data_IF_054770881778
#
_entry.id   IF_054770881778
#
_cell.length_a   1.000
_cell.length_b   1.000
_cell.length_c   1.000
_cell.angle_alpha   90.00
_cell.angle_beta   90.00
_cell.angle_gamma   90.00
#
_symmetry.space_group_name_H-M   'P 1'
#
loop_
_entity.id
_entity.type
_entity.pdbx_description
1 polymer ?
#
# COMPACT_ATOMS: atom_id res chain seq x y z
N UNK A 1 5.87 0.68 8.14
CA UNK A 1 5.12 0.32 9.59
C UNK A 1 4.00 -0.26 9.07
N UNK A 2 3.57 -1.06 9.58
CA UNK A 2 2.64 -1.77 9.75
C UNK A 2 1.84 -1.78 10.81
N UNK A 3 0.30 -1.53 11.52
CA UNK A 3 -0.46 -1.78 12.64
C UNK A 3 -1.64 -2.09 12.29
N UNK A 4 -1.90 -3.46 12.96
CA UNK A 4 -3.10 -3.94 12.73
C UNK A 4 -4.55 -3.47 13.80
N UNK A 5 -5.78 -2.66 13.68
CA UNK A 5 -5.98 -1.99 13.97
C UNK A 5 -7.71 -2.99 13.95
N UNK A 6 -7.94 -2.99 15.45
CA UNK A 6 -9.61 -3.80 15.45
C UNK A 6 -10.70 -2.66 15.66
N UNK A 7 -11.83 -3.02 14.52
CA UNK A 7 -12.60 -2.22 13.75
C UNK A 7 -12.79 -1.53 12.86
N UNK A 8 -13.53 -1.10 12.42
CA UNK A 8 -13.33 -0.19 11.01
C UNK A 8 -13.46 1.21 11.35
N UNK A 9 -14.00 2.42 12.00
CA UNK A 9 -14.18 3.14 12.61
C UNK A 9 -12.53 3.57 13.28
N UNK A 10 -12.07 3.01 14.03
CA UNK A 10 -10.84 2.77 14.58
C UNK A 10 -9.67 2.72 13.86
N UNK A 11 -10.00 1.78 12.78
CA UNK A 11 -8.59 1.93 11.15
C UNK A 11 -8.50 3.01 10.93
N UNK A 12 -10.11 3.64 10.61
CA UNK A 12 -10.37 4.78 9.20
C UNK A 12 -9.58 6.08 10.29
N UNK A 13 -9.86 6.14 11.15
CA UNK A 13 -9.23 6.98 12.44
C UNK A 13 -7.73 7.15 12.28
N UNK A 14 -7.43 6.06 12.47
CA UNK A 14 -5.67 5.73 12.47
C UNK A 14 -4.82 5.88 11.30
N UNK A 15 -6.16 5.49 10.21
CA UNK A 15 -5.14 5.93 9.07
C UNK A 15 -5.27 7.49 8.60
N UNK A 16 -6.21 8.11 9.03
CA UNK A 16 -5.97 9.96 8.93
C UNK A 16 -5.22 9.95 9.66
N UNK A 17 -4.61 9.84 10.66
CA UNK A 17 -3.70 10.32 11.58
C UNK A 17 -2.33 10.22 11.29
N UNK A 18 -1.84 8.52 10.45
CA UNK A 18 -0.91 8.37 9.80
C UNK A 18 -0.39 8.86 8.41
N UNK A 19 -1.40 9.32 7.65
CA UNK A 19 -1.78 10.52 6.34
C UNK A 19 -1.08 11.39 6.93
N UNK A 20 -1.83 12.43 8.25
CA UNK A 20 -1.80 14.01 8.66
C UNK A 20 0.30 13.79 9.50
N UNK A 21 0.69 12.60 10.08
CA UNK A 21 2.26 12.69 10.05
C UNK A 21 3.17 12.14 9.45
N UNK A 22 2.55 12.18 8.06
CA UNK A 22 3.67 11.70 6.60
C UNK A 22 3.77 12.65 6.33
N UNK A 23 5.83 12.44 5.99
CA UNK A 23 6.20 13.81 5.98
C UNK A 23 6.08 14.56 4.58
N UNK A 24 6.63 15.05 3.76
CA UNK A 24 6.19 16.02 2.60
C UNK A 24 7.45 15.33 1.53
N UNK A 25 8.08 14.75 1.77
CA UNK A 25 9.39 14.15 1.17
C UNK A 25 8.50 12.98 0.45
N UNK A 26 7.90 11.74 1.83
CA UNK A 26 7.03 10.94 0.91
C UNK A 26 5.89 10.85 0.50
N UNK A 27 5.05 12.01 0.44
CA UNK A 27 4.23 12.62 -0.52
C UNK A 27 4.68 12.61 -1.81
N UNK A 28 5.24 13.37 -1.65
CA UNK A 28 5.94 13.67 -3.00
C UNK A 28 6.82 12.44 -4.20
N UNK A 29 7.24 11.92 -3.41
CA UNK A 29 7.15 10.60 -4.22
C UNK A 29 6.53 9.33 -4.38
N UNK A 30 5.03 9.74 -4.02
CA UNK A 30 4.00 9.28 -3.90
C UNK A 30 3.93 7.95 -3.04
N UNK A 31 4.61 7.85 -1.70
CA UNK A 31 3.87 7.01 -0.87
C UNK A 31 2.65 7.47 -0.12
N UNK A 32 1.49 6.45 0.36
CA UNK A 32 0.95 6.59 0.72
C UNK A 32 0.74 5.45 1.82
N UNK A 33 -0.29 5.71 2.86
CA UNK A 33 -0.91 4.78 3.93
C UNK A 33 -2.29 5.05 3.03
N UNK A 34 -2.81 3.43 3.37
CA UNK A 34 -4.27 3.35 2.93
C UNK A 34 -4.18 1.89 3.53
N UNK A 35 -5.56 1.25 3.18
CA UNK A 35 -6.40 -0.32 3.61
C UNK A 35 -5.97 -0.83 2.67
N UNK A 36 -5.27 -2.03 3.47
CA UNK A 36 -4.49 -3.35 2.95
C UNK A 36 -5.91 -4.31 3.43
N UNK A 37 -6.81 -4.55 2.21
CA UNK A 37 -7.71 -6.30 2.11
C UNK A 37 -6.99 -6.82 2.17
N UNK A 38 -6.49 -7.56 3.36
CA UNK A 38 -5.99 -9.38 3.19
C UNK A 38 -6.36 -10.43 4.12
N UNK A 39 -6.53 -11.41 2.93
CA UNK A 39 -6.70 -13.00 3.51
C UNK A 39 -6.12 -13.11 4.65
N UNK A 40 -5.18 -13.08 4.96
CA UNK A 40 -4.13 -13.26 5.84
C UNK A 40 -4.57 -12.98 7.19
N UNK A 41 -5.41 -14.19 7.71
CA UNK A 41 -5.78 -13.86 9.56
C UNK A 41 -5.43 -13.55 10.34
N UNK A 42 -5.90 -12.36 11.41
CA UNK A 42 -5.50 -11.89 12.37
C UNK A 42 -4.38 -12.87 13.54
N UNK A 43 -3.02 -12.82 13.74
CA UNK A 43 -2.41 -13.51 14.45
C UNK A 43 -2.03 -14.51 13.50
N UNK A 44 -1.70 -14.77 12.56
CA UNK A 44 -0.72 -14.99 11.37
C UNK A 44 1.06 -14.80 12.13
N UNK A 45 2.00 -16.10 12.13
CA UNK A 45 3.58 -15.26 12.32
C UNK A 45 3.75 -14.36 11.46
N UNK A 46 4.14 -13.56 11.92
CA UNK A 46 4.72 -12.62 10.84
C UNK A 46 5.88 -13.11 9.75
N UNK A 47 7.15 -13.75 9.74
CA UNK A 47 7.08 -14.66 8.95
C UNK A 47 6.36 -15.14 7.23
N UNK A 48 5.23 -16.28 8.17
CA UNK A 48 4.43 -16.67 6.88
C UNK A 48 3.10 -15.16 6.01
N UNK A 49 2.92 -14.49 7.37
CA UNK A 49 2.18 -13.57 6.41
C UNK A 49 3.06 -12.49 5.76
N UNK A 50 4.44 -12.69 5.35
CA UNK A 50 5.55 -11.70 4.83
C UNK A 50 5.26 -12.58 3.58
N UNK A 51 5.86 -14.34 3.53
CA UNK A 51 5.40 -14.42 2.50
C UNK A 51 4.28 -14.87 1.84
N UNK A 52 3.25 -14.84 2.41
CA UNK A 52 1.62 -14.93 1.29
C UNK A 52 1.45 -13.19 0.90
N UNK A 53 1.90 -12.04 1.89
CA UNK A 53 1.66 -11.30 1.31
C UNK A 53 2.87 -10.60 -0.26
N UNK A 54 3.68 -11.32 0.00
CA UNK A 54 4.80 -11.33 -1.34
C UNK A 54 4.24 -11.84 -2.58
N UNK A 55 3.67 -13.22 -2.17
CA UNK A 55 3.64 -14.37 -3.46
C UNK A 55 1.82 -13.73 -3.70
N UNK A 56 0.94 -13.08 -3.20
CA UNK A 56 0.10 -11.97 -3.70
C UNK A 56 0.18 -10.72 -4.65
N UNK A 57 1.58 -10.11 -4.39
CA UNK A 57 1.83 -8.86 -5.18
C UNK A 57 2.46 -9.50 -6.44
N UNK A 58 3.37 -10.60 -5.96
CA UNK A 58 4.37 -11.58 -7.36
C UNK A 58 2.79 -12.02 -8.10
N UNK A 59 1.70 -12.54 -7.77
CA UNK A 59 0.47 -12.86 -8.80
C UNK A 59 0.03 -11.14 -9.55
N UNK A 60 -0.36 -10.59 -9.00
CA UNK A 60 -1.08 -9.27 -9.31
C UNK A 60 0.21 -8.91 -10.37
N UNK A 61 1.36 -8.66 -9.93
CA UNK A 61 2.21 -7.82 -10.94
C UNK A 61 2.33 -8.65 -12.07
N UNK A 62 2.16 -10.33 -12.04
CA UNK A 62 2.40 -10.85 -13.53
C UNK A 62 0.84 -10.82 -14.14
N UNK A 63 -0.24 -9.96 -13.52
CA UNK A 63 -1.70 -10.45 -14.27
C UNK A 63 -1.40 -8.98 -14.49
N UNK A 64 -1.03 -7.94 -14.11
CA UNK A 64 -0.59 -6.53 -14.65
C UNK A 64 -1.06 -6.40 -15.93
N UNK A 65 -1.34 -5.14 -16.79
CA UNK A 65 -1.25 -5.35 -18.01
C UNK A 65 0.89 -4.78 -18.18
N UNK A 66 0.76 -4.65 -19.87
CA UNK A 66 1.96 -4.06 -19.99
C UNK A 66 2.08 -2.73 -19.67
N UNK A 67 2.72 -2.38 -19.20
CA UNK A 67 2.87 -0.67 -18.83
C UNK A 67 3.03 -0.01 -19.89
N UNK A 68 2.06 0.06 -20.60
CA UNK A 68 1.63 1.36 -21.64
C UNK A 68 2.45 2.46 -20.89
N UNK A 69 3.61 2.74 -22.43
CA UNK A 69 4.25 4.28 -21.96
C UNK A 69 2.77 5.41 -21.89
N UNK A 70 3.17 6.04 -20.49
CA UNK A 70 2.19 7.04 -20.52
C UNK A 70 3.23 8.17 -21.94
N UNK A 71 1.95 8.97 -22.50
CA UNK A 71 2.60 9.89 -22.97
C UNK A 71 2.54 10.97 -22.17
N UNK A 72 4.63 10.98 -21.97
CA UNK A 72 4.87 12.23 -21.50
C UNK A 72 4.74 13.26 -22.12
N UNK A 73 4.22 14.52 -21.39
CA UNK A 73 3.96 15.66 -21.94
C UNK A 73 5.34 16.13 -21.40
N UNK A 74 6.48 16.30 -22.84
CA UNK A 74 7.78 17.13 -23.02
C UNK A 74 7.24 18.32 -23.67
N UNK A 75 6.94 19.38 -23.53
CA UNK A 75 6.97 20.87 -23.38
C UNK A 75 8.13 21.00 -23.68
N UNK A 76 9.01 21.25 -24.68
CA UNK A 76 10.11 21.96 -24.70
C UNK A 76 10.17 22.79 -25.82
N UNK A 77 10.13 24.07 -25.78
CA UNK A 77 10.62 25.11 -26.24
C UNK A 77 10.23 25.47 -27.83
#
# INVERSE_FOLDING_TARGET
>A
MIAVVRGKQKAESTLKAFQESQSSADHHEGWRYFFEKTSVAAGTEPAEATKLRQAELERRESQAPPENDAPGSHSHK
#
